data_IF_637049041236
#
_entry.id   IF_637049041236
#
_cell.length_a   1.000
_cell.length_b   1.000
_cell.length_c   1.000
_cell.angle_alpha   90.00
_cell.angle_beta   90.00
_cell.angle_gamma   90.00
#
_symmetry.space_group_name_H-M   'P 1'
#
loop_
_entity.id
_entity.type
_entity.pdbx_description
1 polymer ?
#
# COMPACT_ATOMS: atom_id res chain seq x y z
N UNK A 1 20.52 -20.59 73.92
CA UNK A 1 20.89 -19.98 73.29
C UNK A 1 20.07 -20.62 72.22
N UNK A 2 19.07 -20.67 71.07
CA UNK A 2 18.24 -20.55 69.89
C UNK A 2 18.71 -22.51 69.33
N UNK A 3 17.95 -22.93 69.17
CA UNK A 3 16.63 -23.75 68.21
C UNK A 3 17.54 -24.30 67.13
N UNK A 4 17.03 -25.67 66.97
CA UNK A 4 15.53 -26.10 66.30
C UNK A 4 15.42 -27.68 66.12
N UNK A 5 14.82 -28.55 66.34
CA UNK A 5 14.78 -29.90 65.56
C UNK A 5 14.26 -29.92 64.20
N UNK A 6 14.24 -30.83 63.61
CA UNK A 6 14.04 -31.55 62.17
C UNK A 6 13.09 -31.56 61.47
N UNK A 7 13.03 -31.04 60.06
CA UNK A 7 12.24 -32.87 59.09
C UNK A 7 11.50 -32.08 57.99
N UNK A 8 12.04 -32.67 56.95
CA UNK A 8 11.17 -33.44 55.47
C UNK A 8 10.15 -32.50 54.83
N UNK A 9 10.63 -32.43 53.41
CA UNK A 9 10.12 -32.52 52.25
C UNK A 9 8.03 -31.71 52.61
N UNK A 10 7.85 -31.36 51.27
CA UNK A 10 7.67 -31.70 49.70
C UNK A 10 7.13 -30.52 49.02
N UNK A 11 7.47 -30.47 47.72
CA UNK A 11 5.88 -30.02 47.00
C UNK A 11 6.77 -28.57 46.49
N UNK A 12 7.15 -28.24 45.06
CA UNK A 12 6.28 -27.65 43.93
C UNK A 12 5.88 -26.37 44.37
N UNK A 13 6.55 -25.22 43.66
CA UNK A 13 6.12 -24.14 43.06
C UNK A 13 6.41 -23.59 42.46
N UNK A 14 5.74 -23.11 41.01
CA UNK A 14 6.01 -22.68 39.44
C UNK A 14 6.63 -21.55 39.71
N UNK A 15 8.02 -21.18 39.71
CA UNK A 15 8.76 -19.73 39.48
C UNK A 15 8.75 -19.37 37.95
N UNK A 16 7.67 -18.65 37.11
CA UNK A 16 8.08 -18.17 36.10
C UNK A 16 9.42 -17.53 35.39
N UNK A 17 9.53 -18.00 33.82
CA UNK A 17 10.13 -17.11 33.38
C UNK A 17 10.25 -17.64 31.42
N UNK A 18 9.07 -16.80 31.26
CA UNK A 18 9.29 -15.52 29.84
C UNK A 18 10.14 -16.70 28.82
N UNK A 19 9.09 -17.17 27.87
CA UNK A 19 9.33 -17.25 26.49
C UNK A 19 8.19 -17.45 25.69
N UNK A 20 7.20 -16.45 25.78
CA UNK A 20 6.05 -16.51 24.78
C UNK A 20 5.79 -15.25 23.83
N UNK A 21 6.45 -14.65 23.36
CA UNK A 21 6.11 -13.15 22.75
C UNK A 21 6.52 -13.34 21.13
N UNK A 22 7.24 -14.35 20.73
CA UNK A 22 7.31 -14.48 19.54
C UNK A 22 7.17 -15.96 18.36
N UNK A 23 5.75 -16.53 18.47
CA UNK A 23 5.84 -17.26 17.79
C UNK A 23 4.43 -17.82 17.21
N UNK A 24 3.80 -16.23 17.07
CA UNK A 24 2.45 -16.23 16.72
C UNK A 24 2.31 -15.00 15.45
N UNK A 25 2.97 -14.59 14.65
CA UNK A 25 2.92 -13.48 13.63
C UNK A 25 2.91 -14.54 12.15
N UNK A 26 1.93 -15.98 12.49
CA UNK A 26 1.98 -16.93 11.04
C UNK A 26 0.56 -16.70 10.61
N UNK A 27 0.42 -16.21 9.17
CA UNK A 27 -0.31 -16.47 8.28
C UNK A 27 -1.49 -15.83 8.63
N UNK A 28 -2.12 -14.55 8.67
CA UNK A 28 -3.56 -13.95 8.84
C UNK A 28 -3.94 -14.32 7.21
N UNK A 29 -4.95 -15.22 8.00
CA UNK A 29 -5.86 -15.77 6.41
C UNK A 29 -7.52 -14.47 6.97
N UNK A 30 -7.28 -13.42 6.34
CA UNK A 30 -8.60 -12.71 6.39
C UNK A 30 -9.70 -13.23 6.10
N UNK A 31 -9.91 -14.38 5.10
CA UNK A 31 -11.20 -14.94 4.60
C UNK A 31 -11.92 -15.69 5.29
N UNK A 32 -11.63 -16.32 6.76
CA UNK A 32 -11.99 -16.51 7.72
C UNK A 32 -11.92 -15.76 9.22
N UNK A 33 -13.31 -16.30 9.72
CA UNK A 33 -13.26 -15.82 10.71
C UNK A 33 -12.41 -16.41 12.20
N UNK A 34 -11.95 -15.82 12.81
CA UNK A 34 -11.05 -16.39 13.95
C UNK A 34 -11.71 -15.79 15.42
N UNK A 35 -10.93 -16.15 16.22
CA UNK A 35 -11.06 -15.69 17.98
C UNK A 35 -10.15 -14.18 17.41
N UNK A 36 -9.74 -14.26 16.93
CA UNK A 36 -8.91 -12.43 16.80
C UNK A 36 -9.53 -11.65 15.93
N UNK A 37 -10.48 -12.12 15.14
CA UNK A 37 -11.69 -10.94 14.54
C UNK A 37 -12.50 -10.81 14.96
N UNK A 38 -13.03 -9.29 15.26
CA UNK A 38 -14.17 -8.56 16.12
C UNK A 38 -14.80 -8.00 14.90
N UNK A 39 -14.44 -7.95 13.58
CA UNK A 39 -15.09 -6.97 12.44
C UNK A 39 -15.59 -7.39 11.04
N UNK A 40 -16.21 -7.38 10.30
CA UNK A 40 -16.49 -7.92 8.94
C UNK A 40 -15.99 -6.92 8.11
N UNK A 41 -15.64 -6.68 7.03
CA UNK A 41 -15.89 -5.92 5.42
C UNK A 41 -16.41 -6.65 4.90
N UNK A 42 -18.10 -6.39 4.62
CA UNK A 42 -18.42 -6.88 3.57
C UNK A 42 -18.04 -6.30 2.13
N UNK A 43 -17.59 -6.95 1.32
CA UNK A 43 -17.20 -6.39 0.10
C UNK A 43 -17.75 -7.58 -1.72
N UNK A 44 -18.87 -7.21 -2.42
CA UNK A 44 -18.88 -7.93 -3.57
C UNK A 44 -19.70 -9.13 -2.94
N UNK A 45 -20.82 -9.08 -1.89
CA UNK A 45 -21.24 -10.00 -1.23
C UNK A 45 -20.10 -10.87 -0.38
N UNK A 46 -19.21 -10.71 -0.38
CA UNK A 46 -18.04 -11.75 0.46
C UNK A 46 -17.86 -10.86 1.57
N UNK A 47 -17.49 -11.97 2.46
CA UNK A 47 -17.01 -11.16 4.39
C UNK A 47 -15.18 -11.36 3.73
N UNK A 48 -14.89 -10.17 4.36
CA UNK A 48 -13.39 -10.24 4.86
C UNK A 48 -13.61 -10.17 7.10
N UNK A 49 -13.05 -10.73 7.56
CA UNK A 49 -12.95 -10.81 9.27
C UNK A 49 -11.70 -10.18 9.36
N UNK A 50 -11.53 -9.02 10.10
CA UNK A 50 -10.57 -8.05 10.46
C UNK A 50 -10.66 -7.77 12.12
N UNK A 51 -9.60 -7.51 12.89
CA UNK A 51 -10.09 -6.89 14.03
C UNK A 51 -10.43 -5.77 13.57
N UNK A 52 -10.96 -4.80 14.72
CA UNK A 52 -11.23 -3.31 14.63
C UNK A 52 -9.84 -2.38 14.33
N UNK A 53 -9.66 -3.05 15.92
CA UNK A 53 -8.01 -2.52 16.46
C UNK A 53 -7.23 -2.40 15.18
N UNK A 54 -6.75 -3.45 14.18
CA UNK A 54 -6.13 -3.16 13.09
C UNK A 54 -6.69 -1.70 12.34
N UNK A 55 -7.49 -2.18 11.98
CA UNK A 55 -8.27 -0.83 10.94
C UNK A 55 -7.87 0.44 11.24
N UNK A 56 -8.33 0.57 12.44
CA UNK A 56 -8.10 1.64 13.44
C UNK A 56 -6.60 2.23 13.47
N UNK A 57 -5.70 1.22 13.51
CA UNK A 57 -4.12 1.58 13.62
C UNK A 57 -3.93 2.22 12.58
N UNK A 58 -4.68 1.55 11.15
CA UNK A 58 -3.69 1.49 10.52
C UNK A 58 -4.57 2.70 9.50
N UNK A 59 -5.49 3.23 9.66
CA UNK A 59 -6.09 4.28 8.64
C UNK A 59 -6.83 5.19 10.20
N UNK A 60 -6.79 6.48 9.96
CA UNK A 60 -6.84 7.30 10.95
C UNK A 60 -8.58 7.73 10.48
N UNK A 61 -9.39 7.57 9.51
CA UNK A 61 -10.85 7.99 8.43
C UNK A 61 -11.14 6.62 9.50
N UNK A 62 -10.90 5.70 9.05
CA UNK A 62 -11.69 4.03 9.63
C UNK A 62 -11.43 4.39 11.66
N UNK A 63 -10.31 4.53 12.41
CA UNK A 63 -10.20 4.83 13.89
C UNK A 63 -11.75 6.15 14.41
N UNK A 64 -11.61 7.09 13.08
CA UNK A 64 -12.70 7.59 13.47
C UNK A 64 -14.06 7.56 13.27
N UNK A 65 -14.20 6.12 12.44
CA UNK A 65 -15.32 5.60 11.71
C UNK A 65 -15.93 5.10 13.26
N UNK A 66 -14.89 4.47 13.51
CA UNK A 66 -15.33 3.25 15.02
C UNK A 66 -15.45 4.55 16.13
N UNK A 67 -14.60 5.42 16.70
CA UNK A 67 -14.40 6.09 17.90
C UNK A 67 -15.93 7.02 17.96
N UNK A 68 -15.95 7.58 17.22
CA UNK A 68 -17.43 8.51 16.92
C UNK A 68 -18.64 8.34 17.22
N UNK A 69 -19.42 9.25 17.36
CA UNK A 69 -21.01 8.87 17.67
C UNK A 69 -21.70 8.62 16.27
N UNK A 70 -20.95 7.64 15.13
CA UNK A 70 -21.65 7.65 14.04
C UNK A 70 -22.29 5.91 13.82
N UNK A 71 -22.68 5.71 13.09
CA UNK A 71 -23.45 4.59 13.08
C UNK A 71 -22.72 3.32 13.16
N UNK A 72 -21.94 3.90 12.92
CA UNK A 72 -20.55 2.40 12.32
C UNK A 72 -19.89 2.02 13.98
N UNK A 73 -20.14 2.43 14.57
CA UNK A 73 -19.47 2.44 15.97
C UNK A 73 -20.15 1.19 16.87
N UNK A 74 -21.26 0.76 16.47
CA UNK A 74 -21.96 -0.53 17.49
C UNK A 74 -21.86 -1.44 16.53
N UNK A 75 -21.28 -0.90 14.83
CA UNK A 75 -21.71 -2.06 13.84
C UNK A 75 -20.48 -3.46 13.98
N UNK A 76 -21.08 -4.50 13.40
CA UNK A 76 -20.00 -5.60 13.24
C UNK A 76 -19.68 -5.40 11.67
N UNK A 77 -20.23 -5.15 11.29
CA UNK A 77 -20.16 -4.89 9.70
C UNK A 77 -20.34 -4.24 9.30
N UNK A 78 -19.31 -3.70 8.33
CA UNK A 78 -18.83 -2.77 7.33
C UNK A 78 -19.24 -2.76 6.05
N UNK A 79 -20.13 -2.46 5.28
CA UNK A 79 -20.22 -2.73 3.91
C UNK A 79 -19.26 -2.02 3.45
N UNK A 80 -19.03 -2.04 2.41
CA UNK A 80 -17.52 -1.23 1.21
C UNK A 80 -18.57 -1.65 -0.15
N UNK A 81 -19.85 -0.83 -0.94
CA UNK A 81 -19.98 -0.49 -1.81
C UNK A 81 -18.90 -0.13 -2.87
N UNK A 82 -18.94 -0.45 -3.86
CA UNK A 82 -18.17 0.37 -5.28
C UNK A 82 -16.69 -0.85 -4.92
N UNK A 83 -16.17 -1.04 -3.93
CA UNK A 83 -14.72 -1.96 -3.50
C UNK A 83 -14.91 -2.73 -4.31
N UNK A 84 -13.75 -3.56 -4.98
CA UNK A 84 -13.36 -5.39 -5.62
C UNK A 84 -13.15 -5.92 -4.36
N UNK A 85 -13.79 -7.21 -4.34
CA UNK A 85 -12.95 -7.93 -2.90
C UNK A 85 -11.05 -8.32 -2.99
N UNK A 86 -11.17 -8.58 -3.94
CA UNK A 86 -9.64 -8.84 -4.72
C UNK A 86 -8.41 -7.43 -3.62
N UNK A 87 -8.81 -6.43 -4.35
CA UNK A 87 -8.66 -4.85 -3.70
C UNK A 87 -8.36 -4.83 -2.07
N UNK A 88 -9.60 -4.91 -1.33
CA UNK A 88 -10.14 -4.77 -0.22
C UNK A 88 -8.70 -5.92 0.48
N UNK A 89 -8.49 -6.91 -0.22
CA UNK A 89 -7.91 -8.17 0.79
C UNK A 89 -6.30 -8.04 0.61
N UNK A 90 -5.98 -7.39 -1.13
CA UNK A 90 -4.71 -6.94 -1.20
C UNK A 90 -4.09 -5.63 0.07
N UNK A 91 -5.09 -4.89 -0.10
CA UNK A 91 -4.82 -3.57 1.37
C UNK A 91 -4.57 -4.50 2.59
N UNK A 92 -5.41 -4.88 3.12
CA UNK A 92 -5.64 -5.90 4.30
C UNK A 92 -4.17 -6.83 4.87
N UNK A 93 -3.66 -7.41 3.34
CA UNK A 93 -2.47 -7.88 3.32
C UNK A 93 -1.33 -7.12 3.81
N UNK A 94 -1.51 -5.67 2.44
CA UNK A 94 -0.30 -4.63 2.67
C UNK A 94 -0.19 -4.25 4.55
N UNK A 95 -1.08 -4.03 4.84
CA UNK A 95 -1.50 -3.12 5.94
C UNK A 95 -1.40 -3.74 7.03
N UNK A 96 -1.09 -5.47 7.45
CA UNK A 96 -0.94 -6.15 8.45
C UNK A 96 0.45 -5.76 8.94
N UNK A 97 0.00 -5.90 10.54
CA UNK A 97 1.80 -6.28 10.84
C UNK A 97 2.98 -7.31 10.35
N UNK A 98 4.40 -6.93 10.46
CA UNK A 98 4.93 -8.08 10.38
C UNK A 98 5.72 -8.16 8.78
N UNK A 99 5.38 -7.39 7.77
CA UNK A 99 5.67 -7.17 6.64
C UNK A 99 5.22 -8.57 5.59
N UNK A 100 3.90 -9.05 6.06
CA UNK A 100 3.19 -10.84 5.07
C UNK A 100 3.15 -10.57 3.45
N UNK A 101 3.45 -8.70 2.83
CA UNK A 101 3.76 -8.85 1.61
C UNK A 101 4.24 -7.75 1.25
N UNK A 102 5.14 -7.46 0.57
CA UNK A 102 6.16 -5.95 0.35
C UNK A 102 5.01 -5.79 -0.83
N UNK A 103 4.72 -4.15 -1.05
CA UNK A 103 4.00 -3.68 -1.82
C UNK A 103 4.85 -4.11 -3.23
N UNK A 104 4.18 -4.39 -4.25
CA UNK A 104 4.59 -4.81 -5.67
C UNK A 104 4.24 -3.82 -6.88
N UNK A 105 4.14 -3.37 -7.93
CA UNK A 105 4.11 -2.60 -8.95
C UNK A 105 2.21 -2.78 -9.21
N UNK A 106 2.31 -3.84 -9.66
CA UNK A 106 1.45 -4.77 -10.49
C UNK A 106 -0.34 -4.54 -8.85
N UNK A 107 0.16 -4.53 -7.85
CA UNK A 107 -0.63 -4.19 -6.23
C UNK A 107 -0.92 -2.72 -6.44
N UNK A 108 0.02 -2.11 -6.84
CA UNK A 108 -0.53 -0.44 -6.76
C UNK A 108 -1.87 -0.03 -6.99
N UNK A 109 -2.40 -0.54 -8.56
CA UNK A 109 -3.17 -0.22 -9.00
C UNK A 109 -5.12 -0.71 -8.00
N UNK A 110 -4.44 -1.31 -7.01
CA UNK A 110 -5.41 -1.78 -6.23
C UNK A 110 -5.52 -1.37 -4.56
N UNK A 111 -4.28 -0.97 -4.29
CA UNK A 111 -4.03 -0.17 -2.94
C UNK A 111 -3.94 1.26 -2.93
N UNK A 112 -3.29 1.68 -3.70
CA UNK A 112 -3.18 3.35 -3.76
C UNK A 112 -4.41 3.86 -3.49
N UNK A 113 -6.13 3.54 -4.44
CA UNK A 113 -6.99 4.24 -4.25
C UNK A 113 -7.61 4.01 -2.83
N UNK A 114 -7.39 2.57 -2.15
CA UNK A 114 -7.95 2.26 -0.91
C UNK A 114 -7.03 3.66 0.08
N UNK A 115 -5.56 3.24 0.22
CA UNK A 115 -4.64 3.77 0.69
C UNK A 115 -4.89 5.42 1.09
N UNK A 116 -5.52 6.14 -0.16
CA UNK A 116 -5.81 7.57 -0.20
C UNK A 116 -7.37 7.85 0.03
N UNK A 117 -7.98 6.98 0.15
CA UNK A 117 -9.47 6.78 0.61
C UNK A 117 -9.77 6.72 2.36
N UNK A 118 -8.70 6.32 2.87
CA UNK A 118 -8.48 5.75 3.91
C UNK A 118 -6.99 6.27 4.89
N UNK A 119 -6.82 7.11 4.31
CA UNK A 119 -5.84 8.24 4.40
C UNK A 119 -4.34 7.04 5.36
N UNK A 120 -3.58 6.56 4.64
CA UNK A 120 -2.59 5.18 5.04
C UNK A 120 -1.71 6.26 4.38
N UNK A 121 -1.31 6.87 5.07
CA UNK A 121 0.43 7.89 4.69
C UNK A 121 1.36 6.87 3.88
N UNK A 122 1.53 5.97 5.08
CA UNK A 122 3.00 5.29 4.97
C UNK A 122 2.69 4.21 3.44
N UNK A 123 1.31 3.55 3.09
CA UNK A 123 1.32 2.62 2.38
C UNK A 123 1.33 3.65 0.99
N UNK A 124 0.81 5.24 1.35
CA UNK A 124 0.96 6.16 -0.18
C UNK A 124 2.31 6.62 -0.38
N UNK A 125 3.33 6.46 0.48
CA UNK A 125 4.11 6.41 0.66
C UNK A 125 5.35 5.18 -0.67
N UNK A 126 4.94 4.20 0.10
CA UNK A 126 5.38 2.91 -0.19
C UNK A 126 4.47 2.77 -1.83
N UNK A 127 3.51 3.15 -2.43
CA UNK A 127 3.22 2.82 -3.44
C UNK A 127 4.00 4.35 -4.14
N UNK A 128 4.09 5.35 -4.21
CA UNK A 128 5.09 6.24 -5.15
C UNK A 128 6.40 5.92 -4.86
N UNK A 129 6.96 5.23 -4.10
CA UNK A 129 8.24 4.55 -4.15
C UNK A 129 8.67 3.58 -4.97
N UNK A 130 7.36 2.53 -5.08
CA UNK A 130 7.62 1.74 -6.25
C UNK A 130 7.32 2.54 -7.82
N UNK A 131 6.22 3.21 -7.57
CA UNK A 131 6.03 3.80 -9.09
C UNK A 131 7.42 4.60 -9.70
N UNK A 132 7.74 5.29 -8.48
CA UNK A 132 9.22 6.00 -8.82
C UNK A 132 10.51 5.17 -9.33
N UNK A 133 10.53 3.30 -8.55
CA UNK A 133 11.19 2.93 -9.15
C UNK A 133 11.02 2.23 -10.51
N UNK A 134 9.83 2.25 -10.82
CA UNK A 134 9.70 1.92 -12.03
C UNK A 134 9.70 2.82 -13.21
N UNK A 135 9.88 3.93 -12.96
CA UNK A 135 10.46 5.11 -14.10
C UNK A 135 12.14 5.15 -13.91
N UNK A 136 13.05 4.02 -13.46
CA UNK A 136 14.28 3.92 -13.03
C UNK A 136 14.54 3.85 -14.35
N UNK A 137 15.91 4.50 -15.13
CA UNK A 137 16.77 4.69 -15.99
C UNK A 137 17.64 2.95 -16.03
N UNK A 138 18.00 2.47 -14.97
CA UNK A 138 18.82 1.27 -14.33
C UNK A 138 18.25 -0.23 -15.32
N UNK A 139 16.87 0.20 -14.94
CA UNK A 139 15.74 -0.57 -15.68
C UNK A 139 15.78 -1.18 -16.76
N UNK A 140 16.29 -0.35 -17.39
CA UNK A 140 16.67 -0.42 -19.14
C UNK A 140 17.44 -0.52 -19.68
N UNK A 141 18.45 -1.57 -19.56
CA UNK A 141 20.01 -1.06 -19.75
C UNK A 141 19.78 -1.50 -21.64
N UNK A 142 18.99 -1.76 -22.46
CA UNK A 142 18.96 -2.16 -23.94
C UNK A 142 18.09 -0.50 -24.47
N UNK A 143 17.73 0.66 -23.60
CA UNK A 143 17.09 1.55 -24.57
C UNK A 143 15.54 1.47 -24.01
N UNK A 144 14.44 2.40 -24.20
CA UNK A 144 13.53 2.59 -23.78
C UNK A 144 12.36 2.29 -24.85
N UNK A 145 11.81 1.25 -25.17
CA UNK A 145 10.35 1.03 -26.10
C UNK A 145 9.34 1.77 -25.60
N UNK A 146 8.28 1.42 -26.14
CA UNK A 146 7.30 2.21 -26.31
C UNK A 146 6.46 1.24 -25.44
N UNK A 147 6.44 0.39 -25.40
CA UNK A 147 5.85 -0.39 -24.06
C UNK A 147 6.49 -0.07 -22.83
N UNK A 148 7.32 0.59 -22.75
CA UNK A 148 8.00 0.99 -21.25
C UNK A 148 7.03 2.33 -21.30
N UNK A 149 7.49 3.13 -22.38
CA UNK A 149 6.73 4.28 -22.40
C UNK A 149 5.03 4.00 -21.96
N UNK A 150 4.12 3.29 -22.70
CA UNK A 150 3.41 3.29 -22.09
C UNK A 150 3.22 2.58 -20.53
N UNK A 151 3.89 1.80 -20.20
CA UNK A 151 3.97 1.87 -18.85
C UNK A 151 4.11 2.93 -18.10
N UNK A 152 5.10 3.87 -18.22
CA UNK A 152 5.17 4.93 -17.32
C UNK A 152 3.75 5.97 -17.63
N UNK A 153 3.26 6.08 -18.88
CA UNK A 153 2.18 6.76 -18.93
C UNK A 153 1.19 6.16 -17.76
N UNK A 154 0.77 4.52 -17.46
CA UNK A 154 -0.03 4.79 -17.00
C UNK A 154 0.35 4.97 -15.47
N UNK A 155 1.24 4.92 -15.23
CA UNK A 155 2.43 5.41 -13.29
C UNK A 155 2.12 7.18 -13.71
N UNK A 156 1.92 7.33 -15.11
CA UNK A 156 1.71 9.16 -14.73
C UNK A 156 0.12 9.61 -14.30
N UNK A 157 -0.92 8.70 -15.39
CA UNK A 157 -2.39 8.44 -15.21
C UNK A 157 -2.89 8.37 -13.55
N UNK A 158 -2.34 7.39 -12.83
CA UNK A 158 -2.21 7.35 -11.37
C UNK A 158 -1.99 8.37 -11.09
N UNK A 159 -0.45 8.96 -10.83
CA UNK A 159 -0.01 10.19 -10.29
C UNK A 159 -0.53 11.62 -10.33
N UNK A 160 -1.24 11.64 -11.54
CA UNK A 160 -2.02 13.28 -11.42
C UNK A 160 -3.48 12.89 -10.71
N UNK A 161 -4.01 11.55 -11.02
CA UNK A 161 -5.22 11.37 -10.13
C UNK A 161 -5.37 11.35 -8.48
N UNK A 162 -4.16 11.47 -8.10
CA UNK A 162 -3.80 11.34 -6.84
C UNK A 162 -2.88 11.65 -6.10
N UNK A 163 -2.32 13.09 -7.39
CA UNK A 163 -1.64 14.51 -6.66
C UNK A 163 -0.14 14.29 -6.43
N UNK A 164 0.45 13.00 -7.05
CA UNK A 164 1.81 12.49 -6.67
C UNK A 164 3.12 12.83 -7.60
N UNK A 165 3.32 14.32 -7.31
CA UNK A 165 4.09 15.00 -7.89
C UNK A 165 5.71 14.92 -8.10
N UNK A 166 6.06 13.71 -7.19
CA UNK A 166 7.25 13.47 -7.70
C UNK A 166 7.29 12.47 -8.24
N UNK A 167 6.70 11.85 -8.37
CA UNK A 167 6.65 10.77 -9.87
C UNK A 167 5.50 11.56 -10.75
N UNK A 168 5.13 12.39 -11.19
CA UNK A 168 4.94 13.39 -12.03
C UNK A 168 6.35 13.67 -12.77
N UNK A 169 7.06 14.44 -11.62
CA UNK A 169 8.15 15.16 -12.61
C UNK A 169 9.16 14.32 -12.60
N UNK A 170 9.71 13.51 -12.06
CA UNK A 170 10.30 12.10 -12.63
C UNK A 170 9.76 11.49 -13.92
N UNK A 171 8.40 11.12 -13.92
CA UNK A 171 8.20 10.84 -15.43
C UNK A 171 8.24 11.53 -16.46
N UNK A 172 8.13 13.32 -16.18
CA UNK A 172 8.78 14.12 -17.04
C UNK A 172 10.12 14.27 -17.62
N UNK A 173 10.97 14.18 -16.66
CA UNK A 173 12.35 13.65 -16.48
C UNK A 173 12.66 12.95 -17.77
N UNK A 174 12.04 11.54 -17.28
CA UNK A 174 12.21 10.23 -18.02
C UNK A 174 11.73 10.24 -19.62
N UNK A 175 10.38 10.16 -19.87
CA UNK A 175 10.18 10.55 -21.23
C UNK A 175 10.45 11.81 -21.59
N UNK A 176 11.04 12.85 -21.45
CA UNK A 176 11.75 13.93 -22.06
C UNK A 176 12.82 13.56 -22.80
N UNK A 177 13.81 12.25 -22.30
CA UNK A 177 14.93 11.94 -22.89
C UNK A 177 14.41 11.26 -24.00
N UNK A 178 13.55 10.71 -24.23
CA UNK A 178 12.67 9.49 -25.41
C UNK A 178 12.36 10.30 -26.70
N UNK A 179 12.95 9.61 -27.58
CA UNK A 179 12.35 10.17 -29.33
C UNK A 179 11.06 9.83 -29.11
N UNK A 180 9.80 10.99 -29.39
CA UNK A 180 8.49 11.47 -29.42
C UNK A 180 7.83 10.51 -30.68
N UNK A 181 8.71 10.29 -31.55
CA UNK A 181 8.45 9.30 -32.45
C UNK A 181 8.13 7.90 -31.94
N UNK A 182 8.42 7.24 -30.85
CA UNK A 182 8.50 6.05 -30.02
C UNK A 182 6.61 5.85 -29.53
N UNK A 183 6.44 7.63 -28.57
CA UNK A 183 4.69 7.41 -28.01
C UNK A 183 4.43 8.50 -28.47
N UNK A 184 3.84 8.82 -29.43
CA UNK A 184 3.21 9.66 -30.24
C UNK A 184 2.14 9.58 -30.51
N UNK A 185 1.74 8.24 -30.39
CA UNK A 185 0.24 7.14 -31.23
C UNK A 185 -0.23 6.59 -29.99
N UNK A 186 0.64 6.55 -28.92
CA UNK A 186 -0.04 5.71 -27.65
C UNK A 186 -0.95 6.62 -27.12
N UNK A 187 -2.54 5.58 -26.95
CA UNK A 187 -3.72 5.59 -26.39
C UNK A 187 -3.10 6.66 -24.86
N UNK A 188 -2.44 5.68 -24.07
CA UNK A 188 -2.42 5.90 -22.93
C UNK A 188 -1.15 7.73 -22.68
N UNK A 189 -0.66 7.96 -23.63
CA UNK A 189 0.47 9.06 -23.67
C UNK A 189 -0.95 10.23 -23.78
N UNK A 190 -1.72 9.98 -24.67
CA UNK A 190 -3.11 10.95 -24.86
C UNK A 190 -3.90 11.12 -23.62
N UNK A 191 -3.94 10.40 -23.11
CA UNK A 191 -4.64 10.62 -21.57
C UNK A 191 -4.00 11.02 -20.70
N UNK A 192 -2.84 11.37 -20.37
CA UNK A 192 -1.68 11.89 -19.90
C UNK A 192 -2.12 13.57 -19.65
N UNK A 193 -2.25 14.37 -18.95
CA UNK A 193 -2.90 15.71 -18.87
C UNK A 193 -1.67 16.62 -20.34
N UNK A 194 -2.70 17.88 -20.47
CA UNK A 194 -2.29 18.53 -21.45
C UNK A 194 -0.86 19.52 -21.23
N UNK A 195 -0.68 19.81 -19.48
CA UNK A 195 0.32 20.16 -19.02
C UNK A 195 1.21 19.37 -18.98
N UNK A 196 1.59 18.34 -18.59
CA UNK A 196 2.41 17.27 -18.19
C UNK A 196 3.00 16.78 -19.88
N UNK A 197 1.98 16.55 -20.68
CA UNK A 197 2.39 16.72 -22.42
C UNK A 197 3.36 18.18 -22.87
N UNK A 198 2.77 18.97 -22.16
CA UNK A 198 3.42 20.15 -22.85
C UNK A 198 4.64 20.05 -22.22
N UNK A 199 4.99 19.74 -20.82
CA UNK A 199 6.03 19.76 -20.02
C UNK A 199 7.52 19.20 -20.73
N UNK A 200 6.63 18.28 -21.11
CA UNK A 200 7.83 17.08 -21.46
C UNK A 200 8.48 17.45 -23.27
N UNK A 201 7.57 17.92 -24.05
CA UNK A 201 7.86 18.86 -25.36
C UNK A 201 8.95 20.07 -25.30
N UNK A 202 8.33 20.61 -24.19
CA UNK A 202 8.97 21.94 -23.73
C UNK A 202 11.08 21.53 -23.38
N UNK A 203 10.96 20.09 -22.51
CA UNK A 203 12.10 19.76 -21.35
C UNK A 203 13.03 19.37 -23.23
N UNK A 204 12.55 18.85 -23.65
CA UNK A 204 12.85 18.32 -25.74
C UNK A 204 14.17 19.38 -26.00
N UNK A 205 12.73 20.26 -26.43
CA UNK A 205 13.27 22.04 -27.23
C UNK A 205 14.19 22.15 -26.50
N UNK A 206 14.16 22.58 -24.91
CA UNK A 206 15.69 23.16 -24.66
C UNK A 206 16.99 21.91 -24.21
N UNK A 207 16.89 20.48 -24.58
CA UNK A 207 17.87 19.79 -24.66
C UNK A 207 18.51 19.84 -26.63
N UNK A 208 17.44 20.04 -27.21
CA UNK A 208 18.02 20.82 -28.55
C UNK A 208 18.83 21.78 -28.81
N UNK A 209 18.24 22.73 -28.65
CA UNK A 209 18.77 24.07 -28.28
C UNK A 209 20.37 24.35 -27.57
N UNK A 210 20.60 23.05 -26.37
CA UNK A 210 21.84 23.08 -25.65
C UNK A 210 23.01 22.30 -27.01
N UNK A 211 22.29 21.93 -27.53
CA UNK A 211 23.37 20.95 -28.64
C UNK A 211 23.61 21.52 -29.72
N UNK A 212 23.43 22.54 -30.52
CA UNK A 212 23.62 23.74 -31.34
C UNK A 212 24.39 24.75 -30.93
#
# INVERSE_FOLDING_TARGET
MFTTLPEQRSDSEQSEKSSSCSEHLQDVDFTRKSRWTDFELEVEGKSLYVPKSHLAMVSPVLWMMFKSDFKEKDADVLPLPDKKYEDVLTFLKCTHPGDLIKVAYNMVPKVLPLAHEYQVKWLLNDCTIVMMSELDVSRCPNGVTAEIVRKYCRICIMAEKYDLKSVISKFIQRVSSVGYRIYQDLTEFKQVSLEVRYSIVCGRLGSIDNKM
#
